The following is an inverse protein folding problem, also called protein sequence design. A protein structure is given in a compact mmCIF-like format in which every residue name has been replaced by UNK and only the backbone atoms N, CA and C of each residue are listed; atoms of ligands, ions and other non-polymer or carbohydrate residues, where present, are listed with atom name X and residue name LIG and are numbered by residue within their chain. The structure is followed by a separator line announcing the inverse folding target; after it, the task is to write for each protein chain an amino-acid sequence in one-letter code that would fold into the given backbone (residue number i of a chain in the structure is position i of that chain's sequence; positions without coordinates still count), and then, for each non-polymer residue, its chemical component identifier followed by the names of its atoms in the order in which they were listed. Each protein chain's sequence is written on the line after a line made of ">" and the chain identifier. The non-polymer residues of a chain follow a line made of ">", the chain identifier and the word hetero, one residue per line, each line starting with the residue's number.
data_IF_123766258946
#
_entry.id   IF_123766258946
#
_cell.length_a   1.000
_cell.length_b   1.000
_cell.length_c   1.000
_cell.angle_alpha   90.00
_cell.angle_beta   90.00
_cell.angle_gamma   90.00
#
_symmetry.space_group_name_H-M   'P 1'
#
loop_
_entity.id
_entity.type
_entity.pdbx_description
1 polymer ?
#
# COMPACT_ATOMS: atom_id res chain seq x y z
N UNK A 1 5.57 10.02 5.54
CA UNK A 1 4.06 9.67 5.13
C UNK A 1 4.53 8.72 4.17
N UNK A 2 3.69 7.74 3.90
CA UNK A 2 3.48 6.94 2.56
C UNK A 2 2.01 7.46 2.03
N UNK A 3 2.30 7.61 0.51
CA UNK A 3 1.00 7.45 -0.16
C UNK A 3 1.18 6.23 -1.39
N UNK A 4 -0.58 5.58 -1.34
CA UNK A 4 -0.73 4.89 -2.37
C UNK A 4 -1.55 5.20 -3.73
N UNK A 5 -1.32 5.25 -4.78
CA UNK A 5 -2.33 5.55 -5.49
C UNK A 5 -2.53 4.47 -6.92
N UNK A 6 -3.71 4.62 -7.23
CA UNK A 6 -3.97 3.86 -8.33
C UNK A 6 -4.99 4.51 -9.11
N UNK A 7 -5.34 4.22 -10.36
CA UNK A 7 -6.26 4.17 -11.30
C UNK A 7 -6.81 3.39 -12.23
N UNK A 8 -7.81 2.86 -12.30
CA UNK A 8 -8.61 1.79 -13.32
C UNK A 8 -9.92 2.56 -14.25
N UNK A 9 -8.84 2.73 -15.63
CA UNK A 9 -9.91 3.16 -16.78
C UNK A 9 -10.37 2.35 -17.41
N UNK A 10 -11.69 2.33 -17.72
CA UNK A 10 -12.85 1.03 -18.41
C UNK A 10 -11.79 1.52 -19.66
N UNK A 11 -12.31 1.17 -20.48
CA UNK A 11 -12.28 0.91 -21.83
C UNK A 11 -13.88 0.35 -21.87
N UNK A 12 -14.63 1.67 -22.60
CA UNK A 12 -15.94 1.28 -23.23
C UNK A 12 -16.02 1.74 -24.36
N UNK A 13 -16.29 0.24 -24.84
CA UNK A 13 -17.76 0.07 -26.27
C UNK A 13 -19.07 0.47 -26.10
N UNK A 14 -19.18 1.92 -26.27
CA UNK A 14 -20.66 1.93 -26.82
C UNK A 14 -21.14 1.08 -27.72
N UNK A 15 -21.74 0.14 -27.56
CA UNK A 15 -23.03 -0.48 -27.95
C UNK A 15 -24.04 -0.75 -27.37
N UNK A 16 -25.09 -0.48 -27.66
CA UNK A 16 -26.70 -0.32 -27.82
C UNK A 16 -27.09 -1.43 -27.18
N UNK A 17 -27.71 -1.66 -26.16
CA UNK A 17 -28.00 -2.92 -25.82
C UNK A 17 -27.93 -3.54 -24.50
N UNK A 18 -28.07 -3.48 -23.23
CA UNK A 18 -28.36 -4.03 -22.11
C UNK A 18 -27.12 -3.18 -21.24
N UNK A 19 -27.59 -2.61 -20.28
CA UNK A 19 -26.94 -1.98 -18.83
C UNK A 19 -26.97 -3.17 -17.71
N UNK A 20 -26.28 -3.87 -18.53
CA UNK A 20 -25.72 -5.23 -16.84
C UNK A 20 -25.21 -4.62 -15.98
N UNK A 21 -25.45 -5.32 -15.07
CA UNK A 21 -25.27 -5.47 -13.23
C UNK A 21 -23.19 -5.18 -13.29
N UNK A 22 -23.08 -4.11 -13.10
CA UNK A 22 -21.62 -3.98 -12.68
C UNK A 22 -20.92 -3.91 -11.08
N UNK A 23 -20.62 -5.19 -10.58
CA UNK A 23 -20.47 -5.47 -9.08
C UNK A 23 -19.13 -4.86 -9.21
N UNK A 24 -18.01 -4.42 -9.69
CA UNK A 24 -15.93 -3.79 -9.70
C UNK A 24 -16.45 -2.93 -9.78
N UNK A 25 -15.75 -2.10 -9.19
CA UNK A 25 -15.46 -0.98 -9.09
C UNK A 25 -14.38 -0.34 -9.54
N UNK A 26 -14.31 0.28 -10.96
CA UNK A 26 -13.38 0.66 -11.36
C UNK A 26 -13.51 2.37 -11.01
N UNK A 27 -12.40 2.70 -11.21
CA UNK A 27 -12.02 4.20 -10.47
C UNK A 27 -10.74 4.51 -10.10
N UNK A 28 -10.52 5.65 -9.16
CA UNK A 28 -9.36 6.26 -8.69
C UNK A 28 -9.20 6.06 -7.46
N UNK A 29 -8.17 5.56 -6.85
CA UNK A 29 -8.08 5.45 -5.45
C UNK A 29 -6.64 6.17 -4.64
N UNK A 30 -6.67 6.44 -3.39
CA UNK A 30 -5.60 7.27 -3.09
C UNK A 30 -5.90 7.12 -1.10
N UNK A 31 -4.81 6.31 -1.16
CA UNK A 31 -4.25 6.04 0.40
C UNK A 31 -3.29 6.64 0.72
N UNK A 32 -3.54 7.44 2.13
CA UNK A 32 -2.39 7.62 3.26
C UNK A 32 -2.31 7.53 4.43
N UNK A 33 -0.31 6.36 4.74
CA UNK A 33 -0.08 5.81 5.75
C UNK A 33 0.45 6.86 6.20
N UNK A 34 0.34 7.30 7.73
CA UNK A 34 1.43 7.36 8.71
C UNK A 34 2.49 6.20 8.94
N UNK A 35 3.76 6.39 9.26
CA UNK A 35 4.35 5.27 9.93
C UNK A 35 4.94 5.44 10.70
N UNK A 36 4.62 4.79 11.52
CA UNK A 36 4.57 4.73 13.14
C UNK A 36 5.78 4.77 13.56
N UNK A 37 7.01 4.46 13.05
CA UNK A 37 9.15 4.90 12.69
C UNK A 37 9.44 5.10 11.91
N UNK A 38 10.64 5.64 12.39
CA UNK A 38 11.42 6.12 11.16
C UNK A 38 11.92 4.91 9.84
N UNK A 39 12.26 5.39 9.41
CA UNK A 39 12.04 4.09 8.24
C UNK A 39 13.36 4.67 6.92
N UNK A 40 13.91 3.92 6.65
CA UNK A 40 15.06 3.94 5.53
C UNK A 40 14.60 3.97 4.16
N UNK A 41 14.08 4.79 3.74
CA UNK A 41 12.96 5.01 2.31
C UNK A 41 13.88 4.55 1.08
N UNK A 42 15.42 4.98 1.24
CA UNK A 42 16.33 4.53 0.32
C UNK A 42 15.94 2.94 -0.34
N UNK A 43 15.98 2.13 0.83
CA UNK A 43 15.86 0.78 0.99
C UNK A 43 14.15 0.19 0.88
N UNK A 44 13.03 1.14 0.40
CA UNK A 44 12.09 0.45 0.59
C UNK A 44 11.91 -0.04 -1.11
N UNK A 45 10.86 -0.96 -0.76
CA UNK A 45 10.73 -1.39 -2.55
C UNK A 45 9.36 -1.89 -2.45
N UNK A 46 8.77 -2.16 -3.68
CA UNK A 46 7.37 -2.37 -4.10
C UNK A 46 7.34 -3.36 -5.24
N UNK A 47 6.15 -4.59 -4.99
CA UNK A 47 5.98 -5.62 -5.91
C UNK A 47 4.43 -5.79 -6.07
N UNK A 48 4.00 -5.95 -7.29
CA UNK A 48 2.69 -5.89 -7.57
C UNK A 48 2.62 -7.14 -8.58
N UNK A 49 1.91 -8.06 -7.59
CA UNK A 49 1.47 -9.47 -8.13
C UNK A 49 0.22 -10.07 -7.88
N UNK A 50 -0.49 -10.60 -9.08
CA UNK A 50 -1.68 -11.02 -9.35
C UNK A 50 -2.63 -9.97 -8.76
N UNK A 51 -2.38 -8.75 -8.85
CA UNK A 51 -3.45 -7.36 -8.60
C UNK A 51 -3.17 -7.31 -7.43
N UNK A 52 -2.33 -7.68 -6.37
CA UNK A 52 -1.87 -7.35 -5.14
C UNK A 52 -0.64 -6.56 -5.10
N UNK A 53 -0.39 -4.91 -4.57
CA UNK A 53 0.41 -4.25 -4.10
C UNK A 53 1.08 -4.63 -2.83
N UNK A 54 2.30 -5.08 -2.95
CA UNK A 54 3.04 -5.54 -1.73
C UNK A 54 4.47 -3.93 -1.93
N UNK A 55 4.39 -3.59 -0.12
CA UNK A 55 5.19 -2.18 -0.36
C UNK A 55 6.28 -2.91 1.28
N UNK A 56 7.07 -2.93 0.56
CA UNK A 56 8.60 -3.19 1.85
C UNK A 56 9.03 -2.30 2.07
N UNK A 57 9.04 -1.62 3.22
CA UNK A 57 9.36 -0.28 3.95
C UNK A 57 10.31 -0.83 5.29
N UNK A 58 11.78 -0.85 5.24
CA UNK A 58 12.66 -0.93 5.95
C UNK A 58 12.60 -0.16 7.50
N UNK A 59 12.67 -0.81 8.52
CA UNK A 59 13.42 0.43 9.68
C UNK A 59 14.47 0.77 9.38
N UNK A 60 14.71 2.35 10.23
CA UNK A 60 16.39 2.76 10.02
C UNK A 60 16.71 2.12 11.10
N UNK A 61 18.20 1.61 11.08
CA UNK A 61 18.89 1.29 12.10
C UNK A 61 18.66 1.94 13.47
N UNK A 62 18.66 2.84 13.50
CA UNK A 62 18.36 3.63 14.70
C UNK A 62 16.72 3.28 15.38
N UNK A 63 15.82 3.40 14.44
CA UNK A 63 14.66 2.56 14.93
C UNK A 63 14.27 1.78 15.56
N UNK A 64 15.39 0.44 14.99
CA UNK A 64 15.38 -1.13 15.36
C UNK A 64 15.94 -1.12 16.75
N UNK A 65 16.99 -0.21 17.44
CA UNK A 65 18.11 -0.21 18.31
C UNK A 65 17.17 0.41 19.79
N UNK A 66 16.05 1.51 19.47
CA UNK A 66 15.18 1.86 20.57
C UNK A 66 14.14 0.62 20.64
N UNK A 67 14.24 -0.69 20.50
CA UNK A 67 13.40 -1.39 20.95
C UNK A 67 14.55 -2.48 21.83
N UNK A 68 13.93 -2.20 23.15
CA UNK A 68 15.30 -3.04 24.36
C UNK A 68 14.12 -4.07 24.91
N UNK A 69 14.51 -4.95 25.04
CA UNK A 69 13.86 -6.04 26.24
C UNK A 69 14.29 -5.74 27.76
N UNK A 70 13.49 -5.37 28.19
CA UNK A 70 13.87 -5.50 29.87
C UNK A 70 13.46 -6.35 30.51
N UNK A 71 14.90 -7.15 31.31
CA UNK A 71 14.51 -8.48 32.07
C UNK A 71 13.96 -8.39 32.95
N UNK A 72 12.48 -8.32 33.51
CA UNK A 72 11.49 -8.38 34.53
C UNK A 72 13.06 -9.28 35.87
N UNK A 73 13.61 -8.54 37.22
CA UNK A 73 13.92 -8.98 38.09
C UNK A 73 13.21 -9.55 39.37
N UNK A 74 12.98 -11.32 39.50
CA UNK A 74 12.34 -11.76 40.34
C UNK A 74 13.08 -11.89 41.51
#
# INVERSE_FOLDING_TARGET
>A
MLQVQYEQREERRSGNGDSGWMERRYGSFSRSFTLPYDVDTAKAEAKCVHGVLTVRIPRTEEAKQNVRRIPIKA
#
